data_IF_495224009585
#
_entry.id   IF_495224009585
#
_cell.length_a   1.000
_cell.length_b   1.000
_cell.length_c   1.000
_cell.angle_alpha   90.00
_cell.angle_beta   90.00
_cell.angle_gamma   90.00
#
_symmetry.space_group_name_H-M   'P 1'
#
loop_
_entity.id
_entity.type
_entity.pdbx_description
1 polymer ?
#
# COMPACT_ATOMS: atom_id res chain seq x y z
N UNK A 1 -11.61 8.44 4.67
CA UNK A 1 -11.80 7.05 4.60
C UNK A 1 -10.51 6.44 4.76
N UNK A 2 -10.58 5.22 5.19
CA UNK A 2 -9.97 4.70 6.06
C UNK A 2 -9.97 3.03 5.69
N UNK A 3 -8.86 2.49 4.74
CA UNK A 3 -8.94 1.28 3.82
C UNK A 3 -7.84 0.55 4.16
N UNK A 4 -8.27 -1.25 4.57
CA UNK A 4 -7.63 -2.03 4.78
C UNK A 4 -7.27 -2.75 3.66
N UNK A 5 -5.65 -2.90 3.21
CA UNK A 5 -5.65 -3.99 2.03
C UNK A 5 -4.64 -5.51 2.48
N UNK A 6 -5.89 -6.40 2.94
CA UNK A 6 -4.72 -7.38 3.40
C UNK A 6 -5.41 -8.70 2.31
N UNK A 7 -4.26 -9.87 2.52
CA UNK A 7 -3.87 -10.85 1.30
C UNK A 7 -2.52 -11.24 1.41
N UNK A 8 -2.22 -12.22 1.23
CA UNK A 8 -0.89 -13.12 0.60
C UNK A 8 0.54 -12.36 0.19
N UNK A 9 1.68 -12.53 1.04
CA UNK A 9 2.76 -12.01 0.04
C UNK A 9 2.38 -12.16 -1.82
N UNK A 10 2.36 -11.32 -2.54
CA UNK A 10 3.04 -11.51 -4.20
C UNK A 10 0.55 -11.38 -4.20
N UNK A 11 -0.32 -11.02 -3.50
CA UNK A 11 -1.49 -11.04 -4.15
C UNK A 11 -1.72 -9.28 -4.62
N UNK A 12 -0.80 -8.70 -5.22
CA UNK A 12 -0.68 -7.33 -5.71
C UNK A 12 -1.69 -6.37 -5.13
N UNK A 13 -1.29 -6.27 -3.49
CA UNK A 13 -2.43 -5.36 -2.66
C UNK A 13 -1.65 -4.08 -3.27
N UNK A 14 0.07 -3.58 -3.47
CA UNK A 14 0.90 -2.74 -3.67
C UNK A 14 -0.06 -2.19 -5.29
N UNK A 15 -0.21 -3.05 -6.21
CA UNK A 15 -0.74 -2.56 -7.14
C UNK A 15 -2.56 -2.41 -7.29
N UNK A 16 -3.29 -2.60 -6.21
CA UNK A 16 -4.73 -2.43 -5.63
C UNK A 16 -4.59 -0.56 -5.18
N UNK A 17 -3.53 -0.78 -4.38
CA UNK A 17 -3.56 0.02 -3.17
C UNK A 17 -3.01 2.01 -4.30
N UNK A 18 -2.50 1.44 -5.36
CA UNK A 18 -1.75 2.51 -6.15
C UNK A 18 -3.22 3.23 -6.78
N UNK A 19 -3.53 2.09 -7.70
CA UNK A 19 -5.05 2.21 -8.57
C UNK A 19 -5.94 2.94 -7.20
N UNK A 20 -5.94 2.97 -6.28
CA UNK A 20 -7.07 3.43 -5.15
C UNK A 20 -6.50 4.90 -4.97
N UNK A 21 -5.26 5.21 -4.67
CA UNK A 21 -4.23 6.67 -4.60
C UNK A 21 -4.77 6.74 -6.06
N UNK A 22 -4.66 6.88 -6.90
CA UNK A 22 -5.02 7.54 -8.43
C UNK A 22 -6.24 7.64 -8.56
N UNK A 23 -7.15 7.13 -7.96
CA UNK A 23 -8.74 7.15 -8.14
C UNK A 23 -9.07 8.15 -7.30
N UNK A 24 -8.67 7.99 -5.95
CA UNK A 24 -9.66 9.09 -4.81
C UNK A 24 -8.77 9.50 -4.48
N UNK A 25 -7.28 9.80 -5.03
CA UNK A 25 -6.06 11.22 -4.56
C UNK A 25 -6.69 10.82 -2.66
N UNK A 26 -6.09 9.04 -2.27
CA UNK A 26 -5.64 9.33 -0.76
C UNK A 26 -4.44 8.59 -0.82
N UNK A 27 -3.79 9.19 -0.09
CA UNK A 27 -2.62 7.97 0.27
C UNK A 27 -2.33 6.94 0.51
N UNK A 28 -1.10 6.15 0.11
CA UNK A 28 -1.30 5.14 0.19
C UNK A 28 -0.28 5.09 1.35
N UNK A 29 -0.05 4.18 2.28
CA UNK A 29 0.72 3.89 3.62
C UNK A 29 0.88 2.56 3.85
N UNK A 30 2.30 2.01 3.60
CA UNK A 30 2.60 0.49 3.82
C UNK A 30 3.26 0.05 4.82
N UNK A 31 3.75 -0.81 5.71
CA UNK A 31 4.46 -1.20 6.73
C UNK A 31 5.57 -1.57 5.93
N UNK A 32 5.88 -2.30 4.78
CA UNK A 32 7.03 -2.56 4.00
C UNK A 32 7.22 -1.71 3.27
N UNK A 33 6.93 -0.69 3.08
CA UNK A 33 7.61 0.74 2.49
C UNK A 33 8.14 0.86 3.57
N UNK A 34 8.07 1.65 4.70
CA UNK A 34 8.05 2.17 6.20
C UNK A 34 9.70 1.38 6.30
N UNK A 35 9.45 0.08 6.56
CA UNK A 35 10.50 -1.15 6.97
C UNK A 35 11.93 -0.99 6.39
N UNK A 36 11.55 -1.05 4.51
CA UNK A 36 12.40 -0.90 3.97
C UNK A 36 13.27 0.82 3.69
N UNK A 37 12.77 1.20 4.27
CA UNK A 37 13.28 2.79 4.60
C UNK A 37 14.19 3.10 5.71
N UNK A 38 14.42 2.06 6.72
CA UNK A 38 14.82 2.25 7.97
C UNK A 38 15.78 1.15 7.52
N UNK A 39 16.17 0.40 7.04
CA UNK A 39 17.20 -0.38 6.60
C UNK A 39 17.99 -0.45 5.30
N UNK A 40 17.50 0.81 4.77
CA UNK A 40 18.67 1.68 3.63
C UNK A 40 19.43 2.52 4.27
#
# INVERSE_FOLDING_TARGET
MNLLLYGAPGSGKGTQANMLRSRFGIPHIATGDMLRAEIQ
#
